data_IF_428455264384
#
_entry.id   IF_428455264384
#
_cell.length_a   1.000
_cell.length_b   1.000
_cell.length_c   1.000
_cell.angle_alpha   90.00
_cell.angle_beta   90.00
_cell.angle_gamma   90.00
#
_symmetry.space_group_name_H-M   'P 1'
#
loop_
_entity.id
_entity.type
_entity.pdbx_description
1 polymer ?
#
# COMPACT_ATOMS: atom_id res chain seq x y z
N UNK A 1 -18.00 -8.22 13.73
CA UNK A 1 -17.97 -7.16 15.37
C UNK A 1 -17.94 -7.95 15.85
N UNK A 2 -17.11 -8.55 17.04
CA UNK A 2 -17.29 -9.73 18.29
C UNK A 2 -17.32 -8.53 19.02
N UNK A 3 -18.67 -8.50 19.90
CA UNK A 3 -18.63 -7.61 20.98
C UNK A 3 -18.34 -7.89 22.44
N UNK A 4 -17.30 -7.74 23.56
CA UNK A 4 -17.05 -8.19 24.36
C UNK A 4 -18.42 -7.77 25.56
N UNK A 5 -19.10 -8.37 25.98
CA UNK A 5 -19.82 -8.38 27.45
C UNK A 5 -19.11 -7.90 28.44
N UNK A 6 -19.61 -6.40 28.92
CA UNK A 6 -19.24 -6.39 30.31
C UNK A 6 -20.57 -6.21 31.06
N UNK A 7 -20.07 -5.90 32.39
CA UNK A 7 -21.13 -5.93 33.15
C UNK A 7 -22.03 -4.91 33.52
N UNK A 8 -23.64 -4.82 34.18
CA UNK A 8 -24.99 -4.22 34.38
C UNK A 8 -24.95 -3.24 34.39
N UNK A 9 -23.66 -2.17 34.70
CA UNK A 9 -24.10 -0.72 35.16
C UNK A 9 -23.37 0.08 34.11
N UNK A 10 -23.29 -0.11 32.86
CA UNK A 10 -22.99 0.63 31.34
C UNK A 10 -23.53 -0.04 30.11
N UNK A 11 -24.86 -0.17 30.51
CA UNK A 11 -25.58 -1.06 29.50
C UNK A 11 -26.07 0.31 28.59
N UNK A 12 -25.40 0.16 27.00
CA UNK A 12 -25.69 1.22 26.20
C UNK A 12 -24.78 2.10 25.36
N UNK A 13 -23.39 1.81 25.81
CA UNK A 13 -22.15 2.65 25.13
C UNK A 13 -21.49 1.48 24.68
N UNK A 14 -21.57 1.58 23.36
CA UNK A 14 -20.56 0.78 22.22
C UNK A 14 -19.07 1.82 22.14
N UNK A 15 -18.14 0.66 22.66
CA UNK A 15 -16.50 1.02 22.83
C UNK A 15 -16.05 1.15 21.32
N UNK A 16 -16.20 2.25 20.62
CA UNK A 16 -15.87 2.71 19.62
C UNK A 16 -14.94 3.76 19.41
N UNK A 17 -13.92 2.47 18.92
CA UNK A 17 -12.23 3.16 18.71
C UNK A 17 -12.02 3.90 17.74
N UNK A 18 -11.39 4.50 16.78
CA UNK A 18 -11.52 5.73 15.90
C UNK A 18 -10.09 4.50 14.97
N UNK A 19 -10.02 4.86 13.62
CA UNK A 19 -9.23 3.96 13.13
C UNK A 19 -7.55 4.65 12.84
N UNK A 20 -7.07 3.57 13.02
CA UNK A 20 -5.44 3.94 13.41
C UNK A 20 -4.84 4.05 12.40
N UNK A 21 -4.86 3.02 10.85
CA UNK A 21 -4.94 3.18 9.78
C UNK A 21 -6.11 3.29 8.54
N UNK A 22 -5.79 4.01 7.69
CA UNK A 22 -6.69 4.22 6.95
C UNK A 22 -6.69 3.91 5.50
N UNK A 23 -7.62 3.19 4.73
CA UNK A 23 -7.06 2.80 3.14
C UNK A 23 -7.84 3.91 2.22
N UNK A 24 -7.25 4.21 0.88
CA UNK A 24 -8.13 4.24 -0.16
C UNK A 24 -8.70 3.22 -1.04
N UNK A 25 -9.41 3.19 -1.71
CA UNK A 25 -9.84 2.19 -2.32
C UNK A 25 -8.67 1.72 -3.61
N UNK A 26 -8.71 0.90 -3.90
CA UNK A 26 -8.19 0.72 -4.88
C UNK A 26 -8.07 1.03 -6.22
N UNK A 27 -7.53 1.62 -6.75
CA UNK A 27 -7.93 2.84 -8.25
C UNK A 27 -7.26 1.70 -9.58
N UNK A 28 -7.90 1.62 -10.31
CA UNK A 28 -7.06 0.99 -11.67
C UNK A 28 -6.13 2.41 -12.42
N UNK A 29 -5.28 2.22 -12.70
CA UNK A 29 -4.58 3.33 -13.82
C UNK A 29 -4.89 3.50 -15.10
N UNK A 30 -5.32 2.55 -15.64
CA UNK A 30 -5.84 1.97 -16.77
C UNK A 30 -7.12 1.92 -17.19
N UNK A 31 -7.52 2.04 -18.24
CA UNK A 31 -8.72 2.23 -18.76
C UNK A 31 -9.61 0.42 -18.54
N UNK A 32 -10.66 0.37 -18.08
CA UNK A 32 -11.57 -1.11 -18.30
C UNK A 32 -11.74 -1.36 -19.39
N UNK A 33 -11.13 -2.38 -20.00
CA UNK A 33 -11.92 -2.94 -21.66
C UNK A 33 -12.91 -3.71 -21.74
N UNK A 34 -13.39 -4.02 -20.54
CA UNK A 34 -14.39 -5.08 -20.59
C UNK A 34 -14.12 -6.85 -21.07
N UNK A 35 -12.76 -6.84 -20.69
CA UNK A 35 -12.46 -8.24 -20.89
C UNK A 35 -13.38 -9.32 -20.11
N UNK A 36 -13.80 -10.55 -20.85
CA UNK A 36 -14.56 -11.77 -20.59
C UNK A 36 -14.02 -13.08 -21.16
N UNK A 37 -13.39 -13.73 -19.93
CA UNK A 37 -13.13 -14.67 -20.29
C UNK A 37 -13.86 -16.16 -19.69
N UNK A 38 -14.26 -17.11 -20.85
CA UNK A 38 -14.97 -17.82 -20.88
C UNK A 38 -14.02 -19.46 -20.38
N UNK A 39 -14.60 -19.71 -19.39
CA UNK A 39 -14.27 -21.02 -18.54
C UNK A 39 -15.13 -21.96 -18.36
N UNK A 40 -14.55 -23.01 -19.25
CA UNK A 40 -15.35 -24.38 -18.85
C UNK A 40 -14.77 -25.39 -18.12
N UNK A 41 -15.25 -26.45 -17.59
CA UNK A 41 -14.11 -27.71 -16.97
C UNK A 41 -14.53 -29.11 -17.80
N UNK A 42 -14.25 -29.07 -19.04
CA UNK A 42 -14.40 -30.48 -19.92
C UNK A 42 -14.04 -31.28 -19.57
N UNK A 43 -12.47 -31.52 -18.42
CA UNK A 43 -12.33 -32.98 -17.71
C UNK A 43 -13.46 -33.40 -16.80
N UNK A 44 -13.89 -32.32 -16.21
CA UNK A 44 -14.86 -32.76 -14.94
C UNK A 44 -16.48 -32.70 -15.78
N UNK A 45 -16.82 -32.53 -16.97
CA UNK A 45 -17.88 -32.89 -17.37
C UNK A 45 -17.26 -34.17 -17.92
N UNK A 46 -16.28 -34.56 -19.07
CA UNK A 46 -16.15 -36.00 -19.12
C UNK A 46 -16.24 -37.55 -18.03
N UNK A 47 -15.97 -36.89 -16.94
CA UNK A 47 -16.00 -37.45 -16.17
C UNK A 47 -17.63 -37.93 -15.51
N UNK A 48 -18.33 -37.28 -16.20
CA UNK A 48 -20.33 -37.62 -16.17
C UNK A 48 -20.83 -38.55 -17.25
N UNK A 49 -19.76 -38.86 -18.05
CA UNK A 49 -20.31 -39.32 -19.50
C UNK A 49 -19.76 -38.82 -20.39
N UNK A 50 -19.66 -39.62 -21.37
CA UNK A 50 -19.13 -39.56 -23.21
C UNK A 50 -19.98 -37.89 -23.80
N UNK A 51 -21.55 -38.05 -23.77
CA UNK A 51 -22.16 -36.95 -23.67
C UNK A 51 -22.52 -35.90 -22.81
N UNK A 52 -22.08 -35.66 -21.71
CA UNK A 52 -21.67 -34.56 -20.78
C UNK A 52 -21.24 -33.62 -21.65
N UNK A 53 -21.79 -32.24 -21.92
CA UNK A 53 -21.56 -30.94 -22.10
C UNK A 53 -20.86 -30.12 -21.31
N UNK A 54 -19.89 -29.79 -21.14
CA UNK A 54 -19.26 -28.78 -20.28
C UNK A 54 -20.19 -27.32 -20.29
N UNK A 55 -20.40 -27.09 -19.22
CA UNK A 55 -20.89 -25.91 -18.81
C UNK A 55 -20.34 -24.50 -18.84
N UNK A 56 -20.45 -23.93 -19.57
CA UNK A 56 -19.12 -22.63 -19.50
C UNK A 56 -20.09 -21.27 -18.61
N UNK A 57 -18.98 -21.21 -18.06
CA UNK A 57 -18.94 -19.98 -17.30
C UNK A 57 -17.88 -18.37 -17.62
N UNK A 58 -18.78 -17.57 -17.67
CA UNK A 58 -18.00 -16.26 -17.85
C UNK A 58 -17.40 -15.48 -16.48
N UNK A 59 -16.29 -14.83 -16.90
CA UNK A 59 -15.50 -14.20 -15.74
C UNK A 59 -15.58 -13.20 -16.48
N UNK A 60 -15.24 -11.71 -15.79
CA UNK A 60 -14.78 -10.47 -16.31
C UNK A 60 -13.42 -10.78 -15.60
N UNK A 61 -12.74 -10.37 -16.54
CA UNK A 61 -10.99 -10.34 -15.85
C UNK A 61 -10.57 -8.90 -16.15
N UNK A 62 -9.76 -8.39 -15.21
CA UNK A 62 -9.04 -6.91 -15.46
C UNK A 62 -7.74 -6.96 -15.12
N UNK A 63 -6.77 -7.06 -15.51
CA UNK A 63 -5.61 -6.90 -15.28
C UNK A 63 -4.71 -5.56 -15.31
N UNK A 64 -4.58 -5.00 -14.69
CA UNK A 64 -4.06 -3.59 -14.53
C UNK A 64 -3.13 -3.22 -13.70
N UNK A 65 -2.51 -2.07 -13.50
CA UNK A 65 -1.75 -1.51 -12.30
C UNK A 65 -2.77 -0.80 -11.44
N UNK A 66 -2.68 -0.82 -10.25
CA UNK A 66 -3.78 -0.15 -9.22
C UNK A 66 -2.67 0.66 -8.43
N UNK A 67 -3.20 1.76 -7.85
CA UNK A 67 -2.68 2.43 -6.79
C UNK A 67 -3.77 2.70 -5.79
N UNK A 68 -3.20 2.39 -4.33
CA UNK A 68 -3.67 2.89 -3.44
C UNK A 68 -2.88 4.31 -2.16
N UNK A 69 -3.72 4.05 -1.54
CA UNK A 69 -2.84 4.74 0.10
C UNK A 69 -3.10 4.78 1.07
N UNK A 70 -2.24 4.41 1.88
CA UNK A 70 -2.30 4.32 3.24
C UNK A 70 -1.76 5.38 3.95
N UNK A 71 -2.75 5.84 5.11
CA UNK A 71 -2.64 6.60 6.01
C UNK A 71 -2.47 6.13 7.35
N UNK A 72 -1.46 6.39 8.21
CA UNK A 72 -1.64 6.02 9.19
C UNK A 72 -1.43 7.66 10.46
N UNK A 73 -2.22 7.01 11.27
CA UNK A 73 -1.87 8.28 12.51
C UNK A 73 -1.20 8.16 13.50
N UNK A 74 0.25 8.09 13.68
CA UNK A 74 1.23 8.05 15.14
C UNK A 74 1.07 8.29 15.78
N UNK A 75 -0.29 9.17 16.56
CA UNK A 75 -0.48 9.73 17.45
C UNK A 75 -1.63 8.62 18.14
N UNK A 76 -2.08 8.11 17.02
CA UNK A 76 -3.21 7.16 17.76
C UNK A 76 -2.67 5.56 18.19
N UNK A 77 -1.57 5.21 17.14
CA UNK A 77 -0.81 3.60 17.29
C UNK A 77 -0.22 3.61 18.90
N UNK A 78 -0.14 4.91 19.67
CA UNK A 78 0.35 4.75 20.93
C UNK A 78 -0.80 5.04 21.92
N UNK A 79 -1.12 4.60 22.86
CA UNK A 79 -2.64 4.72 23.49
C UNK A 79 -1.62 6.47 24.23
N UNK A 80 -2.50 7.91 24.25
CA UNK A 80 -1.91 9.15 24.42
C UNK A 80 -1.78 9.28 25.85
N UNK A 81 -2.23 8.07 27.39
CA UNK A 81 -2.40 8.31 28.56
C UNK A 81 -1.56 7.56 29.22
N UNK A 82 -0.41 6.73 28.82
CA UNK A 82 0.79 6.18 29.08
C UNK A 82 2.25 6.87 28.66
N UNK A 83 2.98 7.40 29.35
CA UNK A 83 4.50 7.63 28.75
C UNK A 83 5.49 6.58 29.10
N UNK A 84 4.56 5.31 29.21
CA UNK A 84 5.64 4.37 29.40
C UNK A 84 6.73 3.83 28.00
N UNK A 85 7.96 3.54 28.42
CA UNK A 85 8.83 2.66 27.56
C UNK A 85 8.37 1.95 26.73
N UNK A 86 7.86 0.75 27.60
CA UNK A 86 6.87 -0.64 26.90
C UNK A 86 5.94 -0.16 25.54
N UNK A 87 5.45 0.78 26.03
CA UNK A 87 4.31 0.86 24.81
C UNK A 87 4.90 1.53 23.66
N UNK A 88 5.94 2.34 23.20
CA UNK A 88 6.90 3.36 22.12
C UNK A 88 7.38 1.45 21.74
N UNK A 89 7.97 0.16 22.46
CA UNK A 89 8.22 -0.46 22.27
C UNK A 89 7.29 -1.37 21.23
N UNK A 90 5.66 -1.86 21.43
CA UNK A 90 4.62 -1.71 21.14
C UNK A 90 4.21 -1.37 19.77
N UNK A 91 4.74 0.16 20.18
CA UNK A 91 3.96 1.07 18.71
C UNK A 91 5.04 0.27 17.96
N UNK A 92 6.19 0.44 17.93
CA UNK A 92 7.40 0.37 16.64
C UNK A 92 6.86 -1.03 16.14
N UNK A 93 6.89 -1.69 16.98
CA UNK A 93 6.81 -3.57 16.79
C UNK A 93 4.98 -4.12 15.98
N UNK A 94 4.27 -3.19 16.09
CA UNK A 94 2.97 -3.18 15.24
C UNK A 94 2.95 -2.36 13.98
N UNK A 95 4.25 -1.15 13.99
CA UNK A 95 4.41 -0.61 12.70
C UNK A 95 5.35 -0.97 11.83
N UNK A 96 6.24 -1.74 11.97
CA UNK A 96 7.19 -2.68 11.63
C UNK A 96 6.07 -4.11 10.70
N UNK A 97 5.47 -4.70 11.82
CA UNK A 97 4.29 -5.35 11.39
C UNK A 97 3.58 -5.40 9.83
N UNK A 98 2.96 -4.00 10.51
CA UNK A 98 2.04 -3.60 9.10
C UNK A 98 2.96 -3.57 8.13
N UNK A 99 4.13 -2.55 7.96
CA UNK A 99 4.64 -2.56 6.75
C UNK A 99 5.05 -4.05 6.06
N UNK A 100 5.61 -4.30 7.02
CA UNK A 100 5.94 -6.10 6.42
C UNK A 100 4.63 -6.84 5.46
N UNK A 101 3.78 -6.40 6.41
CA UNK A 101 2.36 -6.98 5.62
C UNK A 101 1.87 -6.32 4.05
N UNK A 102 2.11 -4.93 4.10
CA UNK A 102 2.24 -4.33 3.13
C UNK A 102 2.98 -4.68 1.91
N UNK A 103 4.61 -5.44 2.21
CA UNK A 103 5.20 -5.58 1.30
C UNK A 103 5.05 -7.20 1.05
N UNK A 104 4.37 -7.76 1.49
CA UNK A 104 4.06 -9.19 1.21
C UNK A 104 2.44 -9.28 0.70
N UNK A 105 2.07 -8.31 0.82
CA UNK A 105 0.06 -8.17 0.69
C UNK A 105 0.37 -8.93 -1.10
N UNK A 106 -1.05 -10.16 -0.86
CA UNK A 106 -1.28 -10.44 -2.03
C UNK A 106 -2.91 -11.03 -2.15
N UNK A 107 -3.74 -10.95 -3.00
CA UNK A 107 -5.19 -10.95 -2.98
C UNK A 107 -5.24 -12.80 -3.27
N UNK A 108 -5.89 -13.34 -2.47
CA UNK A 108 -5.91 -15.07 -2.28
C UNK A 108 -7.66 -14.84 -3.03
N UNK A 109 -8.25 -15.31 -4.06
CA UNK A 109 -9.50 -15.78 -4.27
C UNK A 109 -9.48 -17.16 -4.45
N UNK A 110 -10.21 -18.10 -4.04
CA UNK A 110 -10.27 -19.47 -3.95
C UNK A 110 -8.77 -20.23 -4.37
N UNK A 111 -8.86 -20.64 -5.93
CA UNK A 111 -7.55 -21.35 -6.26
C UNK A 111 -6.52 -19.97 -6.48
N UNK A 112 -6.86 -18.82 -7.30
CA UNK A 112 -5.92 -17.71 -7.90
C UNK A 112 -5.23 -17.05 -6.69
N UNK A 113 -4.13 -16.96 -6.90
CA UNK A 113 -3.48 -15.98 -5.57
C UNK A 113 -2.97 -14.87 -6.78
N UNK A 114 -3.19 -13.58 -6.65
CA UNK A 114 -3.04 -12.24 -7.10
C UNK A 114 -1.66 -11.44 -6.41
N UNK A 115 -0.59 -11.05 -7.14
CA UNK A 115 0.22 -10.61 -6.43
C UNK A 115 -0.49 -9.13 -6.09
N UNK A 116 -0.42 -8.67 -4.45
CA UNK A 116 -0.50 -7.24 -4.49
C UNK A 116 0.31 -6.55 -3.62
N UNK A 117 1.33 -7.12 -4.18
CA UNK A 117 2.61 -6.10 -3.66
C UNK A 117 3.06 -5.21 -4.54
N UNK A 118 3.44 -4.00 -4.30
CA UNK A 118 3.59 -3.00 -4.64
C UNK A 118 4.90 -2.82 -5.38
N UNK A 119 4.55 -2.63 -6.46
CA UNK A 119 5.70 -1.83 -7.56
C UNK A 119 6.85 -0.80 -6.92
N UNK A 120 5.76 0.08 -6.54
CA UNK A 120 5.79 1.57 -6.40
C UNK A 120 5.67 1.92 -5.08
N UNK A 121 6.86 2.65 -4.03
CA UNK A 121 6.15 3.15 -3.12
C UNK A 121 6.91 4.48 -2.64
N UNK A 122 5.77 5.28 -2.27
CA UNK A 122 6.54 6.61 -2.05
C UNK A 122 5.47 6.83 -0.78
N UNK A 123 6.27 7.49 0.67
CA UNK A 123 6.02 7.53 1.77
C UNK A 123 6.67 9.01 2.04
N UNK A 124 5.71 9.87 3.43
CA UNK A 124 6.05 10.63 3.54
C UNK A 124 5.46 10.79 5.00
N UNK A 125 6.33 11.79 5.91
CA UNK A 125 5.75 12.13 7.04
C UNK A 125 5.10 13.24 6.97
N UNK A 126 3.77 13.60 7.22
CA UNK A 126 2.72 14.35 6.74
C UNK A 126 1.99 15.17 8.00
N UNK A 127 2.08 16.62 8.49
CA UNK A 127 1.26 16.95 9.56
C UNK A 127 -0.36 16.81 9.65
N UNK A 128 -0.79 16.53 8.54
CA UNK A 128 -1.94 15.94 8.73
C UNK A 128 -2.36 14.75 7.70
N UNK A 129 -3.57 14.11 8.39
CA UNK A 129 -3.59 12.56 7.31
C UNK A 129 -4.15 12.89 6.30
N UNK A 130 -3.22 12.85 5.32
CA UNK A 130 -4.08 13.31 3.98
C UNK A 130 -3.47 12.49 2.91
N UNK A 131 -3.90 11.62 2.10
CA UNK A 131 -3.44 10.59 0.97
C UNK A 131 -3.03 11.90 -0.11
N UNK A 132 -1.66 12.51 0.40
CA UNK A 132 -0.96 13.40 -0.47
C UNK A 132 -0.73 13.08 -2.16
N UNK A 133 0.00 11.63 -1.95
CA UNK A 133 0.16 11.16 -3.65
C UNK A 133 -0.72 10.63 -4.53
N UNK A 134 -2.06 10.57 -3.47
CA UNK A 134 -3.08 9.46 -4.65
C UNK A 134 -3.35 10.46 -5.90
N UNK A 135 -3.45 11.91 -6.00
CA UNK A 135 -3.52 12.76 -7.04
C UNK A 135 -2.68 12.89 -8.06
N UNK A 136 -1.12 12.63 -7.30
CA UNK A 136 -0.49 13.24 -8.02
C UNK A 136 0.56 11.63 -8.48
N UNK A 137 0.18 10.46 -8.56
CA UNK A 137 0.40 9.22 -8.83
C UNK A 137 0.12 9.31 -10.05
N UNK A 138 0.05 9.28 -11.57
CA UNK A 138 -0.20 8.70 -12.38
C UNK A 138 0.56 8.00 -14.01
N UNK A 139 0.29 7.49 -14.69
CA UNK A 139 0.64 6.58 -15.87
C UNK A 139 0.72 7.81 -16.72
N UNK A 140 1.80 8.47 -17.23
CA UNK A 140 1.96 8.53 -18.50
C UNK A 140 2.15 7.64 -19.56
N UNK A 141 1.43 7.40 -20.86
CA UNK A 141 1.84 6.62 -21.68
C UNK A 141 2.17 7.44 -23.40
N UNK A 142 3.55 7.77 -23.41
CA UNK A 142 4.13 8.38 -24.35
C UNK A 142 4.45 7.15 -25.44
N UNK A 143 4.68 7.86 -26.46
CA UNK A 143 4.94 6.81 -27.97
C UNK A 143 5.47 5.64 -28.12
N UNK A 144 5.94 5.02 -26.49
CA UNK A 144 7.20 3.92 -26.92
C UNK A 144 6.61 2.79 -26.23
N UNK A 145 5.19 2.83 -26.03
CA UNK A 145 4.23 1.22 -25.63
C UNK A 145 4.96 0.92 -23.97
N UNK A 146 5.93 1.79 -23.68
CA UNK A 146 6.04 1.54 -21.77
C UNK A 146 5.08 2.12 -21.00
N UNK A 147 4.83 1.83 -19.92
CA UNK A 147 4.08 2.33 -18.87
C UNK A 147 5.08 3.17 -18.24
N UNK A 148 5.41 4.43 -18.25
CA UNK A 148 5.88 5.46 -17.60
C UNK A 148 5.20 6.53 -16.38
N UNK A 149 6.00 6.73 -15.28
CA UNK A 149 4.98 7.47 -14.02
C UNK A 149 5.26 8.65 -14.69
N UNK A 150 4.21 9.73 -14.13
CA UNK A 150 4.52 10.76 -14.84
C UNK A 150 4.84 11.47 -13.81
N UNK A 151 6.25 11.79 -13.86
CA UNK A 151 7.42 12.22 -12.89
C UNK A 151 6.96 14.04 -12.40
N UNK A 152 6.76 14.71 -13.34
CA UNK A 152 6.67 15.77 -13.44
C UNK A 152 4.74 16.25 -12.44
N UNK A 153 4.12 15.72 -12.72
CA UNK A 153 3.23 15.15 -11.56
C UNK A 153 3.31 15.22 -10.24
N UNK A 154 4.14 14.09 -10.24
CA UNK A 154 4.81 13.52 -8.94
C UNK A 154 5.11 14.26 -8.26
N UNK A 155 6.10 15.51 -8.77
CA UNK A 155 6.90 16.56 -8.63
C UNK A 155 6.20 17.62 -8.28
N UNK A 156 5.27 17.50 -8.82
CA UNK A 156 4.24 18.67 -8.02
C UNK A 156 3.48 18.19 -6.56
N UNK A 157 3.44 17.00 -6.97
CA UNK A 157 2.91 16.60 -5.83
C UNK A 157 3.71 16.98 -4.25
N UNK A 158 4.96 16.27 -4.59
CA UNK A 158 6.58 16.61 -3.74
C UNK A 158 6.06 18.36 -3.12
N UNK A 159 5.79 19.11 -3.74
CA UNK A 159 6.14 20.21 -4.07
C UNK A 159 4.76 21.16 -3.63
N UNK A 160 3.41 20.49 -3.67
CA UNK A 160 2.23 21.41 -3.32
C UNK A 160 2.23 21.17 -1.79
N UNK A 161 2.72 19.99 -1.64
CA UNK A 161 2.22 19.37 -0.29
C UNK A 161 3.41 20.31 0.76
N UNK A 162 3.08 21.85 1.07
CA UNK A 162 3.64 22.40 2.33
C UNK A 162 2.98 21.67 3.64
N UNK A 163 2.97 20.50 3.05
CA UNK A 163 2.18 19.59 4.43
C UNK A 163 3.08 18.73 4.93
N UNK A 164 3.90 18.27 4.18
CA UNK A 164 5.53 17.21 4.59
C UNK A 164 6.26 17.29 5.38
N UNK A 165 6.53 17.00 6.20
CA UNK A 165 7.30 17.35 7.70
C UNK A 165 8.74 17.17 6.53
N UNK A 166 9.68 18.15 6.86
CA UNK A 166 11.51 18.19 6.53
C UNK A 166 11.66 17.64 8.18
N UNK A 167 12.97 16.85 7.27
CA UNK A 167 13.47 16.16 8.30
C UNK A 167 14.44 16.99 9.24
N UNK A 168 14.34 17.27 10.53
CA UNK A 168 15.18 18.00 11.51
C UNK A 168 16.44 18.17 11.13
N UNK A 169 17.33 17.46 10.45
CA UNK A 169 18.75 17.52 10.43
C UNK A 169 19.50 18.06 9.10
N UNK A 170 18.30 17.74 8.19
CA UNK A 170 19.10 17.80 6.59
C UNK A 170 17.97 18.70 5.45
N UNK A 171 16.69 19.23 6.01
CA UNK A 171 15.83 20.04 4.96
C UNK A 171 15.39 19.17 3.99
N UNK A 172 15.40 17.96 3.77
CA UNK A 172 15.01 17.06 2.76
C UNK A 172 13.80 16.62 3.38
N UNK A 173 12.65 16.41 2.43
CA UNK A 173 11.42 15.90 3.05
C UNK A 173 11.66 14.56 2.68
N UNK A 174 10.86 14.16 4.03
CA UNK A 174 10.96 12.81 4.44
C UNK A 174 10.28 12.20 3.90
N UNK A 175 10.64 11.55 2.71
CA UNK A 175 9.97 10.51 1.71
C UNK A 175 10.91 9.95 0.96
N UNK A 176 10.54 8.56 0.99
CA UNK A 176 11.35 7.24 0.03
C UNK A 176 10.88 7.12 -1.44
N UNK A 177 11.42 7.29 -2.07
CA UNK A 177 11.04 6.81 -3.28
C UNK A 177 11.73 5.41 -3.61
N UNK A 178 10.63 4.73 -4.44
CA UNK A 178 11.12 3.57 -5.26
C UNK A 178 10.78 3.71 -7.08
N UNK A 179 11.78 3.11 -7.58
CA UNK A 179 11.48 2.87 -9.23
C UNK A 179 11.44 1.38 -8.99
N UNK A 180 10.23 1.00 -9.48
CA UNK A 180 10.10 -0.50 -9.40
C UNK A 180 10.83 -1.25 -10.84
N UNK A 181 11.45 -2.09 -10.03
CA UNK A 181 11.88 -3.07 -11.37
C UNK A 181 10.61 -3.85 -12.14
N UNK A 182 10.26 -3.55 -13.02
CA UNK A 182 9.11 -4.13 -14.04
C UNK A 182 9.17 -3.21 -15.05
N UNK A 183 8.45 -3.59 -16.28
CA UNK A 183 7.82 -3.48 -17.25
C UNK A 183 7.59 -1.53 -17.60
N UNK A 184 7.40 -1.17 -16.29
CA UNK A 184 6.97 0.70 -15.83
C UNK A 184 8.77 0.79 -16.08
N UNK A 185 8.84 1.76 -17.23
CA UNK A 185 10.16 2.46 -17.55
C UNK A 185 10.36 3.57 -16.64
N UNK A 186 10.71 3.88 -15.68
CA UNK A 186 10.50 5.22 -15.15
C UNK A 186 11.67 5.91 -15.67
N UNK A 187 11.40 7.35 -16.90
CA UNK A 187 11.99 8.10 -17.43
C UNK A 187 12.44 8.84 -16.38
N UNK A 188 13.53 8.45 -15.46
CA UNK A 188 14.55 9.15 -14.86
C UNK A 188 15.49 9.52 -15.53
N UNK A 189 15.51 11.33 -15.95
CA UNK A 189 16.90 11.47 -16.34
C UNK A 189 17.64 11.86 -14.87
N UNK A 190 18.18 11.02 -14.32
CA UNK A 190 19.02 10.94 -13.15
C UNK A 190 20.36 11.08 -14.00
N UNK A 191 20.82 11.78 -14.83
CA UNK A 191 22.33 12.17 -15.29
C UNK A 191 23.15 12.41 -14.48
N UNK A 192 22.64 12.91 -12.79
CA UNK A 192 23.61 13.32 -11.82
C UNK A 192 23.90 12.48 -10.32
N UNK A 193 22.97 11.73 -10.43
CA UNK A 193 23.13 10.68 -9.28
C UNK A 193 22.98 8.86 -9.58
N UNK A 194 24.18 8.22 -9.47
CA UNK A 194 24.69 7.21 -9.46
C UNK A 194 23.87 6.40 -8.11
N UNK A 195 23.15 6.44 -7.85
CA UNK A 195 22.44 5.89 -6.88
C UNK A 195 21.42 4.49 -6.99
N UNK A 196 21.99 4.05 -6.19
CA UNK A 196 21.10 2.44 -6.88
C UNK A 196 19.83 2.30 -7.03
N UNK A 197 19.04 1.12 -8.03
CA UNK A 197 18.21 0.46 -8.16
C UNK A 197 17.59 0.37 -6.86
N UNK A 198 16.72 0.86 -5.98
CA UNK A 198 15.82 0.38 -4.73
C UNK A 198 15.24 -0.31 -5.02
N UNK A 199 14.60 -1.72 -4.01
CA UNK A 199 13.67 -2.62 -4.43
C UNK A 199 12.69 -2.29 -3.39
N UNK A 200 10.81 -2.30 -3.47
CA UNK A 200 10.14 -1.97 -2.55
C UNK A 200 10.25 -2.19 -1.11
N UNK A 201 10.69 -3.45 -1.37
CA UNK A 201 11.91 -3.66 0.14
C UNK A 201 12.69 -3.13 1.37
N UNK A 202 13.26 -2.17 -0.14
CA UNK A 202 14.16 -1.97 0.75
C UNK A 202 13.67 -0.27 0.98
N UNK A 203 12.50 0.43 0.57
CA UNK A 203 11.96 1.55 0.98
C UNK A 203 10.96 1.29 2.50
N UNK A 204 10.73 -0.27 2.35
CA UNK A 204 9.88 -0.72 3.84
C UNK A 204 10.91 -0.55 4.70
N UNK A 205 12.12 -0.92 4.39
CA UNK A 205 14.09 -1.02 5.53
C UNK A 205 13.79 0.09 6.04
N UNK A 206 13.52 1.13 4.93
CA UNK A 206 14.36 2.71 5.40
C UNK A 206 12.83 3.56 5.94
N UNK A 207 11.87 3.35 5.93
CA UNK A 207 10.75 3.58 6.67
C UNK A 207 11.09 2.96 8.20
N UNK A 208 10.80 1.74 8.24
CA UNK A 208 11.32 0.82 9.40
C UNK A 208 13.09 1.64 9.89
N UNK A 209 14.06 1.95 9.90
CA UNK A 209 15.08 2.75 10.20
C UNK A 209 14.84 4.28 11.01
N UNK A 210 13.55 4.69 9.74
CA UNK A 210 13.05 5.48 10.46
C UNK A 210 12.02 6.40 11.59
N UNK A 211 11.63 4.46 11.71
CA UNK A 211 10.40 4.11 12.78
C UNK A 211 11.39 4.30 14.25
N UNK A 212 12.46 4.00 14.15
CA UNK A 212 13.62 3.52 15.24
C UNK A 212 13.77 4.98 15.78
N UNK A 213 13.66 6.03 15.25
CA UNK A 213 14.16 7.58 15.85
C UNK A 213 12.77 8.14 15.94
N UNK A 214 12.03 7.55 15.60
CA UNK A 214 10.58 8.00 16.53
C UNK A 214 10.11 7.01 18.04
N UNK A 215 10.34 5.97 17.62
CA UNK A 215 9.95 5.03 18.90
C UNK A 215 11.46 4.39 19.14
N UNK A 216 12.48 4.89 19.78
CA UNK A 216 13.39 4.15 20.56
C UNK A 216 13.05 3.16 21.08
N UNK A 217 13.42 1.72 20.54
CA UNK A 217 14.24 0.55 20.73
C UNK A 217 14.82 1.06 21.99
N UNK A 218 15.04 1.18 22.84
CA UNK A 218 16.64 0.69 23.61
C UNK A 218 16.85 -0.70 23.70
N UNK A 219 17.64 -1.37 23.20
CA UNK A 219 17.79 -3.01 23.31
C UNK A 219 18.67 -2.54 24.55
N UNK A 220 18.96 -3.62 25.95
CA UNK A 220 19.19 -3.53 27.10
C UNK A 220 20.11 -4.77 26.53
#
# INVERSE_FOLDING_TARGET
MKTETKTEEEEGKADVRPAVVTFTHAVSMEPYNGDIAFYANPEMARRKGPDANPNPYNRQEHKSLYKYSVVIDLNRVSKKDDSNEQDSKKAHERLSQLLDALGSLHHQIAADREPLYPLFIAAAHIRFGSPIFHNYVEISKKDDDENKLDWELFERGLNHAGSILKEKDNHKPAWSILEGSGDIHLGMNLEKQEEKKEIPIDVIKQIKDWLNDIYPTKEE
#
